data_IF_245855130624
#
_entry.id   IF_245855130624
#
_cell.length_a   1.000
_cell.length_b   1.000
_cell.length_c   1.000
_cell.angle_alpha   90.00
_cell.angle_beta   90.00
_cell.angle_gamma   90.00
#
_symmetry.space_group_name_H-M   'P 1'
#
loop_
_entity.id
_entity.type
_entity.pdbx_description
1 polymer ?
#
# COMPACT_ATOMS: atom_id res chain seq x y z
N UNK A 1 -34.01 0.62 -5.33
CA UNK A 1 -33.64 0.67 -3.74
C UNK A 1 -32.18 0.91 -4.16
N UNK A 2 -31.57 1.59 -4.10
CA UNK A 2 -30.19 1.99 -4.30
C UNK A 2 -29.75 1.48 -2.86
N UNK A 3 -29.16 0.16 -2.33
CA UNK A 3 -28.04 -0.01 -1.31
C UNK A 3 -26.44 0.40 -1.23
N UNK A 4 -26.95 1.34 -1.08
CA UNK A 4 -25.14 1.95 -0.42
C UNK A 4 -24.70 1.34 0.54
N UNK A 5 -23.95 0.63 0.63
CA UNK A 5 -23.52 0.52 2.31
C UNK A 5 -22.57 1.36 3.13
N UNK A 6 -23.73 2.19 3.69
CA UNK A 6 -23.10 3.58 4.43
C UNK A 6 -21.82 2.46 4.87
N UNK A 7 -20.51 2.86 4.83
CA UNK A 7 -19.21 2.50 5.36
C UNK A 7 -20.00 3.15 7.30
N UNK A 8 -19.44 2.08 7.83
CA UNK A 8 -19.94 2.73 9.51
C UNK A 8 -19.10 4.03 9.79
N UNK A 9 -18.87 5.18 10.20
CA UNK A 9 -17.68 6.05 10.07
C UNK A 9 -17.24 5.92 11.67
N UNK A 10 -17.37 5.09 12.20
CA UNK A 10 -16.82 4.75 13.50
C UNK A 10 -15.87 3.16 13.44
N UNK A 11 -16.02 3.11 12.08
CA UNK A 11 -15.00 1.72 12.22
C UNK A 11 -13.52 2.56 12.05
N UNK A 12 -13.11 3.09 11.58
CA UNK A 12 -12.00 4.04 11.80
C UNK A 12 -11.32 4.42 12.93
N UNK A 13 -11.81 4.68 14.28
CA UNK A 13 -11.24 5.22 15.22
C UNK A 13 -10.30 4.70 15.83
N UNK A 14 -9.59 2.88 15.50
CA UNK A 14 -8.37 3.09 15.64
C UNK A 14 -7.32 3.09 14.74
N UNK A 15 -7.72 3.80 13.20
CA UNK A 15 -6.62 3.52 11.80
C UNK A 15 -5.69 4.97 12.58
N UNK A 16 -6.21 5.82 13.23
CA UNK A 16 -5.40 7.29 13.74
C UNK A 16 -3.57 6.48 13.95
N UNK A 17 -3.38 5.33 14.70
CA UNK A 17 -2.35 4.92 15.22
C UNK A 17 -0.89 4.22 14.24
N UNK A 18 -1.13 3.55 13.42
CA UNK A 18 -0.58 3.32 12.25
C UNK A 18 -0.07 4.08 11.40
N UNK A 19 -0.83 5.03 10.72
CA UNK A 19 -0.74 5.72 9.86
C UNK A 19 0.36 7.34 10.45
N UNK A 20 0.21 7.38 12.03
CA UNK A 20 0.86 8.30 12.71
C UNK A 20 2.21 8.00 12.88
N UNK A 21 2.49 6.72 12.91
CA UNK A 21 4.29 5.72 12.62
C UNK A 21 4.70 6.28 11.34
N UNK A 22 4.14 6.71 10.47
CA UNK A 22 4.80 6.68 9.05
C UNK A 22 5.88 8.41 9.35
N UNK A 23 6.78 8.25 9.64
CA UNK A 23 7.55 9.47 9.84
C UNK A 23 7.87 9.97 8.59
N UNK A 24 7.97 11.68 8.74
CA UNK A 24 8.20 12.20 7.37
C UNK A 24 7.71 12.22 6.21
N UNK A 25 6.75 11.59 6.40
CA UNK A 25 5.59 11.12 5.32
C UNK A 25 4.21 12.02 5.63
N UNK A 26 4.05 13.12 6.03
CA UNK A 26 2.95 14.04 6.36
C UNK A 26 2.08 14.12 5.27
N UNK A 27 2.03 14.11 4.50
CA UNK A 27 1.20 14.75 2.56
C UNK A 27 0.28 13.26 2.57
N UNK A 28 1.23 11.95 2.60
CA UNK A 28 0.72 10.47 2.60
C UNK A 28 -0.20 10.15 3.29
N UNK A 29 0.38 10.12 4.82
CA UNK A 29 -0.79 10.09 5.85
C UNK A 29 -2.40 11.01 5.72
N UNK A 30 -2.27 12.27 5.73
CA UNK A 30 -3.24 12.90 5.74
C UNK A 30 -3.92 12.77 4.11
N UNK A 31 -3.51 12.17 3.47
CA UNK A 31 -4.36 12.22 2.32
C UNK A 31 -5.21 10.67 2.01
N UNK A 32 -4.50 10.18 2.82
CA UNK A 32 -4.73 8.74 2.93
C UNK A 32 -6.08 8.73 4.00
N UNK A 33 -6.11 9.75 5.13
CA UNK A 33 -6.74 9.75 6.13
C UNK A 33 -8.27 10.68 5.40
N UNK A 34 -8.10 11.95 4.83
CA UNK A 34 -8.82 11.80 4.31
C UNK A 34 -9.82 11.06 3.35
N UNK A 35 -8.72 10.29 2.45
CA UNK A 35 -9.74 9.08 1.53
C UNK A 35 -10.92 8.35 2.14
N UNK A 36 -10.49 7.85 3.26
CA UNK A 36 -10.92 7.05 4.31
C UNK A 36 -12.05 7.86 4.57
N UNK A 37 -12.26 9.04 5.36
CA UNK A 37 -13.18 9.66 6.02
C UNK A 37 -14.23 10.12 5.05
N UNK A 38 -13.81 9.62 3.87
CA UNK A 38 -14.59 10.48 2.82
C UNK A 38 -15.41 9.35 1.78
N UNK A 39 -14.61 8.29 2.25
CA UNK A 39 -14.58 6.95 1.59
C UNK A 39 -14.69 6.63 0.19
N UNK A 40 -13.64 7.63 -0.46
CA UNK A 40 -12.82 7.96 -2.17
C UNK A 40 -11.77 6.78 -1.60
N UNK A 41 -11.85 6.29 -1.80
CA UNK A 41 -10.46 5.45 -1.77
C UNK A 41 -9.60 5.33 -3.50
N UNK A 42 -8.70 5.62 -4.08
CA UNK A 42 -7.85 5.18 -5.00
C UNK A 42 -8.26 3.62 -5.30
N UNK A 43 -8.10 3.19 -6.16
CA UNK A 43 -8.15 1.53 -6.86
C UNK A 43 -6.40 1.22 -6.72
N UNK A 44 -5.80 2.25 -6.96
CA UNK A 44 -4.07 1.80 -6.85
C UNK A 44 -3.63 2.64 -6.50
N UNK A 45 -1.94 2.75 -5.83
CA UNK A 45 -1.61 3.75 -5.12
C UNK A 45 0.17 3.51 -5.74
N UNK A 46 0.48 4.16 -5.89
CA UNK A 46 1.96 4.47 -6.10
C UNK A 46 3.18 5.12 -5.16
N UNK A 47 3.98 4.45 -5.00
CA UNK A 47 5.23 4.40 -3.92
C UNK A 47 6.15 4.68 -4.87
N UNK A 48 6.91 5.97 -4.90
CA UNK A 48 8.00 6.34 -5.46
C UNK A 48 8.99 6.50 -4.60
N UNK A 49 10.66 6.57 -4.92
CA UNK A 49 11.53 6.77 -3.83
C UNK A 49 13.01 6.07 -4.05
N UNK A 50 13.97 6.51 -3.81
CA UNK A 50 15.14 6.16 -3.50
C UNK A 50 15.07 5.04 -3.10
N UNK A 51 16.05 3.93 -2.92
CA UNK A 51 16.06 2.65 -2.32
C UNK A 51 16.23 2.76 -0.69
N UNK A 52 15.62 1.89 -0.02
CA UNK A 52 15.90 1.85 1.75
C UNK A 52 14.66 3.73 2.04
N UNK A 53 14.48 4.31 1.23
CA UNK A 53 13.24 5.41 1.97
C UNK A 53 12.13 4.95 2.79
N UNK A 54 11.92 3.13 2.36
CA UNK A 54 10.43 3.08 3.29
C UNK A 54 9.67 2.66 2.67
N UNK A 55 9.42 2.37 1.48
CA UNK A 55 8.53 1.78 0.16
C UNK A 55 7.44 0.80 0.68
N UNK A 56 8.33 -0.38 0.53
CA UNK A 56 7.61 -1.39 1.02
C UNK A 56 7.05 -1.65 2.41
N UNK A 57 7.79 -1.20 3.79
CA UNK A 57 7.03 -0.76 4.79
C UNK A 57 5.84 0.19 4.82
N UNK A 58 5.82 1.36 4.16
CA UNK A 58 4.68 2.39 4.00
C UNK A 58 3.79 1.61 3.02
N UNK A 59 4.18 0.30 1.97
CA UNK A 59 2.86 -0.09 1.51
C UNK A 59 2.56 -1.09 2.29
N UNK A 60 2.56 -1.64 2.99
CA UNK A 60 2.60 -2.84 4.36
C UNK A 60 1.43 -2.19 5.26
N UNK A 61 1.58 -0.83 5.75
CA UNK A 61 1.46 0.15 6.82
C UNK A 61 -0.19 0.59 5.69
N UNK A 62 -0.14 0.71 4.37
CA UNK A 62 -1.23 0.72 4.26
C UNK A 62 -2.20 -0.23 4.07
N UNK A 63 -1.93 -1.05 3.78
CA UNK A 63 -2.30 -2.60 3.24
C UNK A 63 -2.68 -2.82 5.15
N UNK A 64 -2.59 -2.47 6.15
CA UNK A 64 -3.04 -2.57 7.22
C UNK A 64 -4.41 -1.80 7.65
N UNK A 65 -3.90 -0.37 7.51
CA UNK A 65 -4.64 0.13 7.68
C UNK A 65 -6.27 0.33 7.00
N UNK A 66 -6.07 -0.29 5.42
CA UNK A 66 -6.75 -0.46 5.12
C UNK A 66 -7.72 -1.59 4.87
N UNK A 67 -7.36 -2.55 5.80
CA UNK A 67 -8.17 -3.76 6.08
C UNK A 67 -8.68 -3.94 8.02
N UNK A 68 -7.85 -3.24 8.47
CA UNK A 68 -8.00 -2.88 9.91
C UNK A 68 -7.32 -3.98 10.85
N UNK A 69 -5.83 -4.63 10.03
CA UNK A 69 -5.38 -5.40 10.44
C UNK A 69 -4.99 -4.88 11.82
N UNK A 70 -4.49 -6.44 13.11
CA UNK A 70 -4.53 -5.61 14.13
C UNK A 70 -2.84 -5.99 14.25
N UNK A 71 -2.02 -4.78 15.02
CA UNK A 71 -0.93 -4.82 15.41
C UNK A 71 -0.05 -6.51 15.81
N UNK A 72 -0.55 -7.30 16.40
CA UNK A 72 -0.21 -8.79 16.65
C UNK A 72 -0.28 -9.96 15.42
N UNK A 73 -0.91 -9.73 14.69
CA UNK A 73 -0.72 -10.10 12.72
C UNK A 73 0.42 -9.30 12.07
N UNK A 74 0.66 -9.98 11.65
CA UNK A 74 2.27 -9.89 10.20
C UNK A 74 1.00 -9.51 9.27
N UNK A 75 1.09 -8.20 8.37
CA UNK A 75 0.70 -7.86 7.33
C UNK A 75 1.01 -9.11 6.04
N UNK A 76 1.94 -10.08 6.45
CA UNK A 76 2.10 -11.12 5.51
C UNK A 76 1.82 -12.67 5.47
N UNK A 77 1.37 -12.35 6.84
CA UNK A 77 0.48 -13.21 7.26
C UNK A 77 -1.29 -13.32 6.67
N UNK A 78 -1.54 -11.84 6.12
CA UNK A 78 -3.27 -11.52 6.32
C UNK A 78 -3.42 -12.53 4.94
N UNK A 79 -4.90 -13.06 4.98
CA UNK A 79 -4.94 -14.07 3.54
C UNK A 79 -5.28 -13.25 2.72
N UNK A 80 -5.88 -11.98 3.03
CA UNK A 80 -6.59 -10.92 1.35
C UNK A 80 -5.04 -10.06 1.55
N UNK A 81 -4.15 -10.16 1.99
CA UNK A 81 -3.18 -9.22 1.31
C UNK A 81 -1.82 -10.49 0.66
N UNK A 82 -1.55 -9.75 -0.54
CA UNK A 82 -0.62 -10.68 -1.33
C UNK A 82 0.73 -9.77 -1.59
N UNK A 83 1.88 -10.34 -1.40
CA UNK A 83 2.54 -9.11 -1.63
C UNK A 83 3.78 -10.27 -2.36
N UNK A 84 3.73 -9.23 -3.69
CA UNK A 84 5.31 -10.09 -4.42
C UNK A 84 6.02 -9.17 -4.90
N UNK A 85 7.46 -9.43 -4.92
CA UNK A 85 8.58 -8.77 -5.66
C UNK A 85 8.93 -9.38 -7.15
N UNK A 86 8.58 -8.03 -8.02
CA UNK A 86 8.79 -8.10 -9.56
C UNK A 86 9.55 -7.91 -9.85
N UNK A 87 11.05 -7.90 -9.37
CA UNK A 87 12.19 -8.51 -9.62
C UNK A 87 12.17 -10.14 -9.43
N UNK A 88 12.04 -10.77 -8.92
CA UNK A 88 11.44 -12.35 -8.95
C UNK A 88 10.66 -12.91 -10.11
N UNK A 89 9.72 -12.04 -9.82
CA UNK A 89 8.15 -12.23 -10.51
C UNK A 89 8.07 -11.25 -11.76
N UNK A 90 8.82 -11.25 -12.83
CA UNK A 90 9.07 -10.46 -14.40
C UNK A 90 8.08 -11.06 -15.49
N UNK A 91 7.50 -12.08 -15.01
CA UNK A 91 6.56 -12.53 -15.93
C UNK A 91 4.83 -12.32 -15.73
N UNK A 92 4.40 -12.57 -17.22
CA UNK A 92 3.04 -12.20 -17.31
C UNK A 92 2.39 -13.16 -16.91
N UNK A 93 2.74 -14.74 -16.46
CA UNK A 93 2.07 -15.40 -16.00
C UNK A 93 1.61 -14.65 -14.54
N UNK A 94 2.69 -15.08 -13.90
CA UNK A 94 2.49 -14.27 -12.63
C UNK A 94 1.74 -13.55 -11.97
N UNK A 95 1.51 -12.23 -12.69
CA UNK A 95 0.49 -11.10 -12.72
C UNK A 95 -0.97 -12.07 -13.41
N UNK A 96 -1.25 -12.38 -13.90
CA UNK A 96 -2.36 -13.08 -14.56
C UNK A 96 -3.03 -13.91 -13.04
N UNK A 97 -2.22 -14.89 -12.57
CA UNK A 97 -2.53 -15.22 -12.00
C UNK A 97 -3.07 -14.18 -10.64
N UNK A 98 -2.44 -13.35 -10.11
CA UNK A 98 -3.00 -11.84 -9.39
C UNK A 98 -4.28 -11.68 -9.89
N UNK A 99 -4.54 -11.62 -11.17
CA UNK A 99 -5.74 -10.72 -12.25
C UNK A 99 -6.46 -12.04 -11.59
N UNK A 100 -6.74 -13.13 -11.97
CA UNK A 100 -7.71 -14.29 -11.57
C UNK A 100 -8.02 -14.05 -10.77
N UNK A 101 -6.89 -13.80 -9.52
CA UNK A 101 -7.03 -14.23 -7.89
C UNK A 101 -8.15 -12.73 -7.23
N UNK A 102 -7.82 -12.10 -7.79
CA UNK A 102 -8.50 -10.45 -7.70
C UNK A 102 -10.07 -10.43 -7.92
N UNK A 103 -10.77 -11.68 -8.90
CA UNK A 103 -11.97 -11.82 -9.27
C UNK A 103 -12.67 -12.24 -7.95
N UNK A 104 -12.22 -13.26 -7.16
CA UNK A 104 -12.80 -13.65 -6.29
C UNK A 104 -12.59 -12.42 -4.57
N UNK A 105 -14.18 -11.85 -3.76
CA UNK A 105 -13.64 -11.39 -2.75
C UNK A 105 -12.81 -11.82 -1.84
N UNK A 106 -12.83 -10.62 -1.26
CA UNK A 106 -11.56 -11.47 0.40
C UNK A 106 -12.45 -12.26 1.03
N UNK A 107 -11.30 -12.87 1.89
CA UNK A 107 -11.84 -13.48 2.91
C UNK A 107 -12.71 -13.25 4.09
N UNK A 108 -12.20 -12.24 4.55
CA UNK A 108 -12.19 -11.67 5.82
C UNK A 108 -12.29 -10.08 5.91
N UNK A 109 -11.24 -9.70 5.31
CA UNK A 109 -11.26 -8.32 5.01
C UNK A 109 -12.29 -7.62 4.23
N UNK A 110 -12.16 -5.90 4.39
CA UNK A 110 -12.83 -4.64 3.11
C UNK A 110 -12.40 -5.04 2.37
N UNK A 111 -10.89 -5.01 1.84
CA UNK A 111 -10.16 -5.27 0.61
C UNK A 111 -9.15 -6.63 0.46
N UNK A 112 -9.15 -6.89 -0.72
CA UNK A 112 -8.24 -7.85 -1.34
C UNK A 112 -6.93 -6.92 -1.88
N UNK A 113 -5.98 -6.99 -1.02
CA UNK A 113 -4.75 -6.05 -1.53
C UNK A 113 -3.52 -7.05 -2.44
N UNK A 114 -2.70 -6.22 -3.29
CA UNK A 114 -1.88 -6.53 -3.79
C UNK A 114 -0.90 -5.74 -3.79
N UNK A 115 0.33 -5.99 -3.46
CA UNK A 115 1.46 -4.96 -3.04
C UNK A 115 2.32 -5.92 -4.36
N UNK A 116 2.74 -4.94 -5.29
CA UNK A 116 3.41 -5.10 -6.04
C UNK A 116 4.81 -4.27 -5.90
N UNK A 117 5.90 -4.96 -5.19
CA UNK A 117 7.44 -4.65 -5.22
C UNK A 117 8.23 -4.25 -6.08
N UNK A 118 9.07 -3.22 -6.06
CA UNK A 118 9.83 -3.01 -7.66
C UNK A 118 9.14 -2.99 -9.07
N UNK A 119 7.82 -3.01 -9.02
CA UNK A 119 6.54 -2.48 -9.84
C UNK A 119 7.62 -2.79 -11.33
N UNK A 120 8.54 -1.57 -11.86
CA UNK A 120 9.08 -1.57 -12.96
C UNK A 120 10.16 -2.45 -13.46
N UNK A 121 10.04 -3.30 -12.83
CA UNK A 121 10.83 -4.91 -13.44
C UNK A 121 9.94 -6.16 -14.06
N UNK A 122 8.55 -5.40 -13.70
CA UNK A 122 7.42 -6.20 -14.92
C UNK A 122 7.64 -6.24 -15.98
N UNK A 123 7.70 -7.23 -16.34
CA UNK A 123 7.72 -7.45 -17.88
C UNK A 123 6.44 -6.69 -18.79
N UNK A 124 6.63 -6.17 -20.32
CA UNK A 124 5.58 -5.30 -20.92
C UNK A 124 4.16 -5.87 -21.20
N UNK A 125 4.54 -7.23 -21.40
CA UNK A 125 3.16 -7.81 -21.11
C UNK A 125 2.38 -8.36 -19.96
N UNK A 126 2.98 -7.97 -18.73
CA UNK A 126 2.12 -7.92 -17.35
C UNK A 126 2.16 -6.54 -17.19
N UNK A 127 2.81 -5.64 -17.56
CA UNK A 127 1.94 -4.17 -17.45
C UNK A 127 0.29 -4.83 -18.20
N UNK A 128 0.67 -4.86 -19.47
CA UNK A 128 -0.47 -4.49 -20.08
C UNK A 128 -1.66 -5.61 -19.82
N UNK A 129 -1.42 -6.57 -19.11
CA UNK A 129 -2.32 -7.76 -18.70
C UNK A 129 -3.00 -6.74 -16.90
N UNK A 130 -2.27 -6.24 -16.45
CA UNK A 130 -2.50 -5.00 -15.46
C UNK A 130 -3.59 -4.42 -15.84
N UNK A 131 -3.37 -3.46 -16.88
CA UNK A 131 -3.61 -2.33 -17.42
C UNK A 131 -5.36 -2.40 -16.92
N UNK A 132 -5.70 -3.39 -17.97
CA UNK A 132 -6.92 -3.56 -18.12
C UNK A 132 -7.69 -3.97 -16.53
N UNK A 133 -7.40 -4.23 -15.59
CA UNK A 133 -7.52 -4.44 -14.22
C UNK A 133 -8.19 -3.09 -13.50
N UNK A 134 -6.80 -2.43 -14.14
CA UNK A 134 -6.92 -0.85 -13.79
C UNK A 134 -7.75 -0.13 -14.05
N UNK A 135 -8.62 -0.22 -15.43
CA UNK A 135 -9.19 0.22 -16.09
C UNK A 135 -10.46 0.30 -15.51
N UNK A 136 -10.78 -1.14 -14.73
CA UNK A 136 -12.34 -1.62 -14.63
C UNK A 136 -11.99 -1.99 -13.38
N UNK A 137 -11.59 -1.59 -12.16
CA UNK A 137 -11.26 -2.43 -10.72
C UNK A 137 -12.24 -3.39 -10.45
N UNK A 138 -12.18 -3.92 -9.91
CA UNK A 138 -13.07 -4.59 -8.35
C UNK A 138 -13.23 -3.58 -7.80
N UNK A 139 -14.35 -3.20 -6.92
CA UNK A 139 -14.68 -2.30 -6.30
C UNK A 139 -13.61 -2.96 -4.59
N UNK A 140 -13.69 -3.91 -4.24
CA UNK A 140 -13.05 -5.14 -3.37
C UNK A 140 -11.69 -4.82 -3.60
N UNK A 141 -10.71 -4.88 -4.78
CA UNK A 141 -9.72 -4.60 -5.15
C UNK A 141 -8.62 -3.58 -4.79
N UNK A 142 -7.15 -3.37 -4.20
CA UNK A 142 -6.65 -2.43 -4.04
C UNK A 142 -5.16 -2.85 -4.45
N UNK A 143 -4.78 -2.00 -5.65
CA UNK A 143 -3.18 -1.75 -5.41
C UNK A 143 -2.06 -1.29 -4.89
N UNK A 144 -0.89 -2.10 -4.47
CA UNK A 144 0.06 -0.49 -3.76
C UNK A 144 1.19 -1.34 -4.91
N UNK A 145 1.55 -0.87 -5.53
CA UNK A 145 2.74 -0.63 -6.21
C UNK A 145 3.89 0.28 -5.96
N UNK A 146 4.95 -0.37 -5.06
CA UNK A 146 6.22 0.47 -4.96
C UNK A 146 7.31 0.50 -6.40
N UNK A 147 8.34 1.45 -6.47
CA UNK A 147 9.26 1.78 -7.47
C UNK A 147 10.47 2.63 -6.84
N UNK A 148 11.49 2.24 -7.07
CA UNK A 148 12.78 3.10 -7.39
C UNK A 148 12.65 3.80 -8.64
N UNK A 149 12.21 3.15 -9.53
CA UNK A 149 12.72 4.20 -11.14
C UNK A 149 11.48 4.66 -12.02
N UNK A 150 11.08 5.00 -11.29
CA UNK A 150 9.24 5.51 -11.77
C UNK A 150 9.32 5.67 -13.80
N UNK A 151 10.52 6.17 -14.15
CA UNK A 151 11.00 6.40 -15.69
C UNK A 151 10.44 5.12 -16.12
N UNK A 152 10.66 4.34 -15.57
CA UNK A 152 10.05 2.82 -16.27
C UNK A 152 9.13 1.94 -16.47
N UNK A 153 8.21 2.90 -15.46
CA UNK A 153 6.70 2.34 -15.40
C UNK A 153 6.09 3.03 -16.49
N UNK A 154 5.25 2.17 -17.38
CA UNK A 154 4.64 2.47 -18.21
C UNK A 154 3.49 4.03 -17.94
N UNK A 155 3.55 5.36 -18.60
CA UNK A 155 2.48 6.29 -18.08
C UNK A 155 1.26 5.64 -18.67
N UNK A 156 0.55 4.80 -18.91
CA UNK A 156 -0.63 4.40 -18.53
C UNK A 156 -0.97 3.53 -17.53
N UNK A 157 0.27 3.34 -16.58
CA UNK A 157 0.05 2.71 -15.32
C UNK A 157 -0.43 3.89 -14.27
N UNK A 158 0.91 4.33 -14.47
CA UNK A 158 0.78 5.63 -13.69
C UNK A 158 -0.56 6.78 -13.32
N UNK A 159 -0.94 7.13 -15.17
CA UNK A 159 -2.27 7.76 -14.80
C UNK A 159 -3.58 7.31 -14.00
N UNK A 160 -3.16 5.85 -13.77
CA UNK A 160 -4.36 5.03 -13.06
C UNK A 160 -3.90 5.20 -11.33
N UNK A 161 -3.10 5.71 -11.24
CA UNK A 161 -2.50 5.64 -9.76
C UNK A 161 -2.63 6.54 -8.86
N UNK A 162 -2.78 6.79 -7.67
CA UNK A 162 -2.15 7.73 -6.76
C UNK A 162 -0.91 7.62 -6.24
N UNK A 163 -0.46 8.78 -6.41
CA UNK A 163 1.11 8.53 -6.69
C UNK A 163 1.85 9.26 -4.97
N UNK A 164 2.71 8.76 -4.36
CA UNK A 164 3.06 9.44 -3.17
C UNK A 164 4.76 9.12 -3.67
N UNK A 165 5.42 10.68 -3.39
CA UNK A 165 7.22 10.69 -3.33
C UNK A 165 7.31 10.55 -2.12
N UNK A 166 8.01 9.32 -1.77
CA UNK A 166 8.42 9.11 -0.34
C UNK A 166 9.94 9.74 -0.55
N UNK A 167 10.27 10.23 1.01
CA UNK A 167 11.29 11.23 0.39
C UNK A 167 12.24 10.75 1.53
N UNK A 168 13.30 10.83 1.98
CA UNK A 168 14.27 10.60 2.85
C UNK A 168 13.91 11.24 4.31
N UNK A 169 13.71 10.61 5.39
CA UNK A 169 13.92 11.18 6.70
C UNK A 169 14.91 11.99 7.14
N UNK A 170 14.35 13.30 7.81
CA UNK A 170 15.72 13.84 8.34
C UNK A 170 16.36 13.20 9.65
N UNK A 171 17.69 13.47 9.42
CA UNK A 171 18.52 12.63 10.53
C UNK A 171 17.66 13.07 11.75
N UNK A 172 17.46 14.54 12.15
CA UNK A 172 16.85 14.57 13.54
C UNK A 172 15.65 14.22 13.82
N UNK A 173 14.58 14.09 12.80
CA UNK A 173 13.42 13.21 13.23
C UNK A 173 13.44 11.83 13.20
N UNK A 174 14.56 11.47 12.51
CA UNK A 174 14.91 9.70 12.39
C UNK A 174 15.62 9.64 14.12
N UNK A 175 16.60 9.94 14.01
CA UNK A 175 17.65 10.27 16.11
C UNK A 175 16.08 10.40 17.23
N UNK A 176 15.17 11.52 16.67
CA UNK A 176 13.97 11.13 18.10
C UNK A 176 13.62 9.95 17.92
N UNK A 177 12.54 9.73 16.85
CA UNK A 177 11.99 8.61 16.66
C UNK A 177 12.59 7.01 17.21
N UNK A 178 14.03 6.91 16.78
CA UNK A 178 14.71 6.21 17.72
C UNK A 178 15.02 6.19 19.56
N UNK A 179 14.77 7.49 19.90
CA UNK A 179 14.70 7.80 21.26
C UNK A 179 13.51 7.36 21.36
N UNK A 180 12.60 7.21 20.88
CA UNK A 180 11.01 7.05 21.20
C UNK A 180 10.65 5.28 21.54
N UNK A 181 11.20 4.84 20.56
CA UNK A 181 11.43 3.43 20.50
C UNK A 181 12.35 2.26 21.35
N UNK A 182 13.57 3.35 21.96
CA UNK A 182 14.29 3.01 23.00
C UNK A 182 13.76 2.83 23.90
N UNK A 183 13.30 4.10 24.20
CA UNK A 183 12.52 4.05 25.59
C UNK A 183 11.22 3.30 26.00
N UNK A 184 10.42 3.25 24.84
CA UNK A 184 9.32 2.34 24.78
C UNK A 184 10.07 0.51 25.25
N UNK A 185 11.01 0.57 24.44
CA UNK A 185 11.67 -1.26 24.93
C UNK A 185 12.81 -1.02 25.87
N UNK A 186 12.76 0.00 26.88
CA UNK A 186 14.10 -0.09 28.50
C UNK A 186 15.26 0.05 27.60
N UNK A 187 15.51 0.31 26.52
CA UNK A 187 17.17 -0.04 25.92
C UNK A 187 17.38 1.41 26.22
N UNK A 188 18.62 1.64 26.86
CA UNK A 188 19.76 2.72 26.33
C UNK A 188 20.43 2.83 25.06
N UNK A 189 20.11 3.98 24.69
CA UNK A 189 21.03 4.51 23.75
C UNK A 189 22.38 5.34 23.88
N UNK A 190 23.40 4.71 23.59
CA UNK A 190 24.23 5.99 23.89
C UNK A 190 23.98 6.97 22.56
#
# INVERSE_FOLDING_TARGET
>A
ENGKEVVNPNAFDGIDNDLDGLIGQEALVRTLKNALKSGRLAHAFLLTGIRGVGKTSTARIIARTLNDIPDSQGVDEHMDVVEMDAASNTGVDNVREIIEAAKYKPLSAPFKIYIIDEVHMLSKGAFNALLKTLEEPPEHVKFIFATTEIRKVPVTILSRCQRFDLRRVDTEVLSEHFKNIASKENVQIE
#
